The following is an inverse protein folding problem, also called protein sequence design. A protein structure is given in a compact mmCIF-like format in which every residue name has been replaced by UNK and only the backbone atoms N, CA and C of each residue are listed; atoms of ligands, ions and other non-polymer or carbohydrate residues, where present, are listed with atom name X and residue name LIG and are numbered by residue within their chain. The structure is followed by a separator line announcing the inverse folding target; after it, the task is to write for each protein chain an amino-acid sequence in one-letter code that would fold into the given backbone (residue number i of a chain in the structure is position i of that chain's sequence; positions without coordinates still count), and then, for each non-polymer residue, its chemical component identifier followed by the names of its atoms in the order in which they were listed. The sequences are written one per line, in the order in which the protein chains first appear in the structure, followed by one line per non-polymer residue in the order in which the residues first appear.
data_IF_369876247602
#
_entry.id   IF_369876247602
#
_cell.length_a   1.000
_cell.length_b   1.000
_cell.length_c   1.000
_cell.angle_alpha   90.00
_cell.angle_beta   90.00
_cell.angle_gamma   90.00
#
_symmetry.space_group_name_H-M   'P 1'
#
loop_
_entity.id
_entity.type
_entity.pdbx_description
1 polymer ?
#
# COMPACT_ATOMS: atom_id res chain seq x y z
N UNK A 1 -39.69 -69.47 -18.39
CA UNK A 1 -38.78 -68.38 -18.78
C UNK A 1 -39.36 -66.71 -18.13
N UNK A 2 -40.71 -66.56 -17.64
CA UNK A 2 -40.49 -65.50 -16.88
C UNK A 2 -40.21 -65.53 -15.59
N UNK A 3 -40.25 -66.91 -14.94
CA UNK A 3 -39.96 -67.04 -13.97
C UNK A 3 -38.26 -67.10 -13.36
N UNK A 4 -37.99 -67.80 -14.20
CA UNK A 4 -36.01 -67.65 -14.44
C UNK A 4 -35.73 -65.99 -14.39
N UNK A 5 -36.21 -65.34 -15.20
CA UNK A 5 -35.62 -64.28 -15.56
C UNK A 5 -35.83 -63.38 -13.94
N UNK A 6 -37.30 -63.43 -13.85
CA UNK A 6 -37.31 -63.21 -12.20
C UNK A 6 -36.16 -63.48 -11.11
N UNK A 7 -36.02 -64.94 -11.07
CA UNK A 7 -34.83 -65.10 -9.91
C UNK A 7 -33.53 -65.12 -10.84
N UNK A 8 -33.23 -65.13 -11.56
CA UNK A 8 -32.00 -64.57 -12.36
C UNK A 8 -31.27 -63.01 -11.45
N UNK A 9 -32.47 -62.09 -11.69
CA UNK A 9 -32.33 -60.73 -11.33
C UNK A 9 -33.04 -61.03 -9.56
N UNK A 10 -33.60 -62.08 -8.95
CA UNK A 10 -33.10 -62.23 -7.70
C UNK A 10 -31.53 -62.21 -6.81
N UNK A 11 -30.80 -63.42 -7.74
CA UNK A 11 -29.99 -63.53 -6.88
C UNK A 11 -28.68 -62.40 -7.85
N UNK A 12 -28.52 -61.76 -8.68
CA UNK A 12 -28.12 -60.42 -8.73
C UNK A 12 -27.76 -59.27 -7.59
N UNK A 13 -29.46 -59.30 -7.81
CA UNK A 13 -29.90 -57.91 -6.57
C UNK A 13 -29.11 -58.42 -5.13
N UNK A 14 -28.59 -59.96 -4.84
CA UNK A 14 -28.37 -60.48 -3.97
C UNK A 14 -26.42 -60.80 -3.64
N UNK A 15 -25.84 -59.96 -5.12
CA UNK A 15 -24.74 -60.00 -4.70
C UNK A 15 -24.24 -58.76 -4.67
N UNK A 16 -23.38 -58.65 -3.63
CA UNK A 16 -22.74 -57.94 -2.50
C UNK A 16 -22.30 -56.69 -3.33
N UNK A 17 -21.49 -56.86 -4.58
CA UNK A 17 -20.96 -55.99 -5.79
C UNK A 17 -22.46 -55.02 -6.45
N UNK A 18 -23.68 -55.47 -6.17
CA UNK A 18 -24.86 -55.12 -6.66
C UNK A 18 -25.77 -54.13 -5.49
N UNK A 19 -25.07 -54.78 -4.49
CA UNK A 19 -25.85 -53.74 -3.17
C UNK A 19 -24.91 -52.78 -2.81
N UNK A 20 -23.20 -52.83 -3.06
CA UNK A 20 -23.09 -51.85 -2.78
C UNK A 20 -22.86 -50.90 -3.79
N UNK A 21 -23.85 -50.97 -5.10
CA UNK A 21 -23.73 -50.22 -6.60
C UNK A 21 -24.91 -49.38 -6.10
N UNK A 22 -26.60 -50.07 -5.44
CA UNK A 22 -27.70 -49.03 -5.03
C UNK A 22 -26.92 -48.70 -3.48
N UNK A 23 -26.29 -49.21 -2.52
CA UNK A 23 -25.84 -47.98 -1.35
C UNK A 23 -25.06 -46.79 -1.52
N UNK A 24 -24.44 -46.90 -2.60
CA UNK A 24 -24.14 -45.89 -3.27
C UNK A 24 -24.46 -44.65 -3.92
N UNK A 25 -26.02 -45.28 -4.76
CA UNK A 25 -26.76 -44.59 -5.51
C UNK A 25 -27.77 -43.84 -4.61
N UNK A 26 -27.67 -44.27 -3.47
CA UNK A 26 -28.33 -43.63 -2.04
C UNK A 26 -27.74 -42.92 -1.72
N UNK A 27 -26.41 -43.35 -1.36
CA UNK A 27 -25.36 -42.21 -0.68
C UNK A 27 -25.38 -40.92 -1.16
N UNK A 28 -25.31 -41.11 -2.51
CA UNK A 28 -25.12 -39.80 -3.87
C UNK A 28 -27.08 -39.05 -3.87
N UNK A 29 -27.40 -39.76 -4.09
CA UNK A 29 -28.71 -39.30 -3.91
C UNK A 29 -29.22 -38.85 -2.75
N UNK A 30 -28.96 -38.87 -1.41
CA UNK A 30 -28.91 -37.91 -0.39
C UNK A 30 -27.71 -36.71 -0.64
N UNK A 31 -26.86 -37.24 -1.26
CA UNK A 31 -26.02 -35.60 -1.11
C UNK A 31 -26.40 -34.74 -2.49
N UNK A 32 -27.42 -35.24 -3.11
CA UNK A 32 -27.70 -34.50 -4.42
C UNK A 32 -27.89 -33.15 -4.20
N UNK A 33 -29.22 -33.21 -2.92
CA UNK A 33 -29.61 -31.97 -2.55
C UNK A 33 -28.80 -30.98 -2.26
N UNK A 34 -27.78 -31.61 -1.31
CA UNK A 34 -26.47 -30.39 -1.01
C UNK A 34 -25.95 -30.21 -2.30
N UNK A 35 -25.61 -30.94 -2.74
CA UNK A 35 -24.40 -30.67 -4.23
C UNK A 35 -25.42 -29.78 -4.51
N UNK A 36 -26.77 -29.54 -5.17
CA UNK A 36 -27.61 -28.64 -5.89
C UNK A 36 -27.46 -27.26 -5.14
N UNK A 37 -27.69 -27.34 -3.64
CA UNK A 37 -27.75 -25.67 -2.80
C UNK A 37 -26.54 -25.28 -2.59
N UNK A 38 -25.37 -25.94 -2.80
CA UNK A 38 -23.71 -25.80 -2.81
C UNK A 38 -23.77 -24.98 -4.55
N UNK A 39 -23.97 -25.56 -5.60
CA UNK A 39 -24.20 -25.21 -6.95
C UNK A 39 -25.13 -23.90 -6.84
N UNK A 40 -26.44 -23.77 -6.30
CA UNK A 40 -26.99 -22.41 -6.42
C UNK A 40 -26.45 -21.03 -5.39
N UNK A 41 -25.78 -21.65 -4.08
CA UNK A 41 -25.64 -20.55 -3.79
C UNK A 41 -23.65 -19.89 -3.96
N UNK A 42 -23.21 -20.92 -4.97
CA UNK A 42 -21.97 -20.21 -5.33
C UNK A 42 -22.23 -19.83 -6.57
N UNK A 43 -22.90 -20.07 -7.46
CA UNK A 43 -23.88 -19.15 -8.95
C UNK A 43 -24.14 -17.85 -8.70
N UNK A 44 -25.01 -18.18 -7.38
CA UNK A 44 -25.54 -16.59 -6.81
C UNK A 44 -24.16 -15.63 -6.12
N UNK A 45 -22.87 -16.04 -5.66
CA UNK A 45 -21.94 -15.46 -5.03
C UNK A 45 -21.49 -14.72 -6.02
N UNK A 46 -21.39 -15.93 -7.50
CA UNK A 46 -20.51 -15.03 -8.38
C UNK A 46 -21.09 -14.39 -9.33
N UNK A 47 -22.52 -14.43 -9.53
CA UNK A 47 -23.22 -13.41 -10.01
C UNK A 47 -23.32 -12.17 -9.17
N UNK A 48 -23.42 -12.42 -7.69
CA UNK A 48 -23.59 -11.15 -7.07
C UNK A 48 -22.13 -10.52 -7.28
N UNK A 49 -20.54 -11.21 -7.32
CA UNK A 49 -19.56 -10.09 -7.60
C UNK A 49 -19.44 -9.71 -8.85
N UNK A 50 -20.09 -10.15 -9.75
CA UNK A 50 -20.12 -10.05 -10.97
C UNK A 50 -20.82 -8.36 -11.58
N UNK A 51 -21.67 -8.27 -10.58
CA UNK A 51 -22.81 -7.22 -10.42
C UNK A 51 -22.19 -6.09 -9.43
N UNK A 52 -21.40 -6.44 -8.54
CA UNK A 52 -20.32 -5.74 -8.08
C UNK A 52 -19.32 -5.13 -9.21
N UNK A 53 -18.88 -5.59 -9.38
CA UNK A 53 -17.49 -5.26 -10.50
C UNK A 53 -18.22 -3.91 -11.13
N UNK A 54 -19.28 -4.56 -12.18
CA UNK A 54 -19.83 -3.97 -13.38
C UNK A 54 -20.73 -2.56 -12.69
N UNK A 55 -20.72 -2.07 -11.34
CA UNK A 55 -21.47 -1.26 -10.97
C UNK A 55 -20.17 -0.28 -10.69
N UNK A 56 -19.29 -0.83 -9.76
CA UNK A 56 -17.94 0.21 -9.99
C UNK A 56 -17.96 0.59 -10.96
N UNK A 57 -17.29 -0.18 -12.06
CA UNK A 57 -17.36 -0.09 -13.47
C UNK A 57 -18.41 1.34 -14.21
N UNK A 58 -19.26 1.36 -13.79
CA UNK A 58 -20.48 2.22 -14.44
C UNK A 58 -19.93 3.30 -13.85
N UNK A 59 -20.01 3.38 -12.25
CA UNK A 59 -20.20 5.02 -11.38
C UNK A 59 -19.58 4.37 -10.03
N UNK A 60 -18.00 4.76 -9.80
CA UNK A 60 -17.11 4.66 -8.81
C UNK A 60 -16.64 6.31 -8.40
N UNK A 61 -16.32 6.34 -6.76
CA UNK A 61 -16.02 7.63 -6.61
C UNK A 61 -14.79 7.21 -5.46
N UNK A 62 -13.75 7.28 -5.85
CA UNK A 62 -12.19 6.33 -5.17
C UNK A 62 -11.94 7.80 -4.03
N UNK A 63 -11.46 7.43 -3.04
CA UNK A 63 -10.81 8.01 -2.11
C UNK A 63 -10.32 7.59 -0.83
N UNK A 64 -8.84 8.07 -1.30
CA UNK A 64 -7.48 7.02 -0.73
C UNK A 64 -7.53 7.78 0.44
N UNK A 65 -7.02 7.13 1.82
CA UNK A 65 -7.12 7.28 3.10
C UNK A 65 -5.64 7.00 3.33
N UNK A 66 -5.11 7.67 4.43
CA UNK A 66 -3.79 6.72 5.40
C UNK A 66 -4.35 5.80 6.53
N UNK A 67 -4.05 4.77 6.38
CA UNK A 67 -4.38 3.67 7.41
C UNK A 67 -3.30 4.11 8.52
N UNK A 68 -3.38 4.37 9.62
CA UNK A 68 -2.26 3.80 10.81
C UNK A 68 -2.77 2.54 11.64
N UNK A 69 -3.27 1.63 10.99
CA UNK A 69 -4.02 0.33 11.85
C UNK A 69 -3.56 -1.03 11.02
N UNK A 70 -3.18 -0.86 10.15
CA UNK A 70 -2.76 -1.65 9.42
C UNK A 70 -0.80 -2.13 8.33
N UNK A 71 -0.60 -2.71 8.37
CA UNK A 71 1.18 -3.11 7.01
C UNK A 71 0.85 -2.18 6.22
N UNK A 72 -0.33 -1.66 5.55
CA UNK A 72 -0.26 -0.48 4.29
C UNK A 72 -0.81 0.34 4.85
N UNK A 73 0.25 1.45 4.82
CA UNK A 73 -0.06 3.02 5.17
C UNK A 73 -1.00 3.91 4.40
N UNK A 74 -1.48 3.24 3.07
CA UNK A 74 -3.03 3.99 2.93
C UNK A 74 -3.20 2.82 2.15
N UNK A 75 -4.63 3.22 1.75
CA UNK A 75 -5.66 2.03 1.42
C UNK A 75 -6.69 3.21 0.76
N UNK A 76 -7.64 2.75 0.00
CA UNK A 76 -8.84 3.20 -1.03
C UNK A 76 -10.12 2.86 -0.52
N UNK A 77 -11.36 3.66 -0.66
CA UNK A 77 -12.60 3.53 -0.07
C UNK A 77 -13.14 3.90 -1.90
N UNK A 78 -14.06 2.73 -1.62
CA UNK A 78 -15.37 3.19 -3.19
C UNK A 78 -16.50 3.95 -1.88
N UNK A 79 -16.64 5.13 -1.76
CA UNK A 79 -18.01 5.93 -1.67
C UNK A 79 -19.14 4.92 -1.28
N UNK A 80 -19.61 4.49 -2.30
CA UNK A 80 -20.96 3.91 -2.74
C UNK A 80 -20.79 2.53 -1.81
N UNK A 81 -19.75 2.27 -1.84
CA UNK A 81 -20.24 0.15 -1.16
C UNK A 81 -19.17 0.24 0.55
N UNK A 82 -18.27 1.57 0.80
CA UNK A 82 -17.19 1.48 1.54
C UNK A 82 -16.40 0.09 1.65
N UNK A 83 -16.07 -0.10 0.19
CA UNK A 83 -15.29 -1.32 0.26
C UNK A 83 -13.25 -0.41 -0.06
N UNK A 84 -12.68 -1.83 0.13
CA UNK A 84 -11.14 -1.24 0.68
C UNK A 84 -10.94 -2.21 -0.66
N UNK A 85 -9.28 -1.72 -0.29
CA UNK A 85 -8.06 -2.03 -1.19
C UNK A 85 -8.57 -4.00 -1.43
N UNK A 86 -8.29 -4.81 -0.04
CA UNK A 86 -8.23 -5.96 0.05
C UNK A 86 -9.79 -6.77 -0.89
N UNK A 87 -11.60 -5.95 -0.78
CA UNK A 87 -12.43 -6.38 -1.84
C UNK A 87 -12.36 -6.09 -2.60
N UNK A 88 -11.12 -4.88 -3.47
CA UNK A 88 -10.99 -4.65 -4.76
C UNK A 88 -10.02 -5.93 -5.52
N UNK A 89 -9.14 -6.26 -4.43
CA UNK A 89 -8.43 -7.35 -5.01
C UNK A 89 -8.68 -8.58 -4.95
N UNK A 90 -9.64 -8.97 -4.04
CA UNK A 90 -10.50 -9.92 -4.25
C UNK A 90 -11.39 -10.31 -5.64
N UNK A 91 -11.87 -8.73 -6.05
CA UNK A 91 -12.96 -9.19 -6.83
C UNK A 91 -11.57 -9.13 -8.38
N UNK A 92 -10.60 -8.47 -8.55
CA UNK A 92 -9.59 -8.36 -9.47
C UNK A 92 -9.53 -9.76 -9.75
N UNK A 93 -9.18 -10.63 -8.46
CA UNK A 93 -8.55 -12.22 -8.55
C UNK A 93 -9.82 -12.73 -8.90
N UNK A 94 -11.22 -12.28 -8.30
CA UNK A 94 -12.34 -13.27 -9.41
C UNK A 94 -12.75 -12.48 -10.61
N UNK A 95 -12.02 -11.46 -10.91
CA UNK A 95 -12.03 -10.70 -12.57
C UNK A 95 -11.63 -12.20 -13.64
N UNK A 96 -10.89 -12.33 -13.18
CA UNK A 96 -9.49 -12.44 -14.01
C UNK A 96 -9.58 -14.13 -13.92
N UNK A 97 -9.87 -14.96 -13.01
CA UNK A 97 -10.94 -15.95 -13.13
C UNK A 97 -12.35 -16.62 -13.85
N UNK A 98 -13.12 -15.47 -14.30
CA UNK A 98 -14.22 -15.19 -14.78
C UNK A 98 -13.64 -15.24 -16.19
N UNK A 99 -12.75 -14.24 -16.60
CA UNK A 99 -12.37 -14.43 -18.21
C UNK A 99 -11.53 -15.36 -18.16
N UNK A 100 -11.10 -16.28 -17.72
CA UNK A 100 -10.30 -17.24 -17.92
C UNK A 100 -11.01 -18.46 -17.88
N UNK A 101 -12.24 -19.06 -17.32
CA UNK A 101 -13.31 -20.09 -17.38
C UNK A 101 -14.20 -20.10 -18.66
N UNK A 102 -14.10 -18.90 -19.42
CA UNK A 102 -15.47 -18.48 -20.13
C UNK A 102 -14.83 -18.39 -21.52
N UNK A 103 -13.09 -18.32 -22.22
CA UNK A 103 -12.46 -18.22 -23.37
C UNK A 103 -13.04 -19.01 -24.55
N UNK A 104 -14.43 -19.85 -24.40
CA UNK A 104 -15.02 -20.96 -25.40
C UNK A 104 -16.05 -20.22 -25.76
N UNK A 105 -16.84 -19.47 -25.19
CA UNK A 105 -17.78 -19.28 -25.42
C UNK A 105 -18.06 -17.65 -26.12
N UNK A 106 -18.01 -17.61 -27.71
CA UNK A 106 -18.08 -16.88 -28.34
C UNK A 106 -19.00 -15.70 -28.98
N UNK A 107 -19.94 -15.74 -28.16
CA UNK A 107 -21.15 -14.68 -28.14
C UNK A 107 -20.68 -13.07 -28.13
N UNK A 108 -21.21 -12.04 -28.49
CA UNK A 108 -20.80 -10.54 -28.83
C UNK A 108 -20.85 -10.10 -27.17
N UNK A 109 -22.19 -9.96 -26.64
CA UNK A 109 -22.36 -10.09 -25.12
C UNK A 109 -21.57 -10.71 -24.43
N UNK A 110 -21.14 -11.30 -24.21
CA UNK A 110 -19.87 -12.26 -23.72
C UNK A 110 -18.59 -11.77 -23.87
N UNK A 111 -18.32 -11.42 -25.03
CA UNK A 111 -16.86 -10.52 -25.33
C UNK A 111 -17.34 -9.26 -24.33
N UNK A 112 -17.92 -8.20 -24.92
CA UNK A 112 -18.09 -7.18 -23.72
C UNK A 112 -18.09 -7.55 -22.54
N UNK A 113 -19.14 -8.65 -21.84
CA UNK A 113 -18.43 -9.21 -20.61
C UNK A 113 -17.11 -8.92 -20.16
N UNK A 114 -16.23 -9.71 -20.77
CA UNK A 114 -15.08 -9.84 -20.93
C UNK A 114 -14.10 -8.77 -21.19
N UNK A 115 -14.67 -7.53 -21.54
CA UNK A 115 -13.72 -6.43 -22.14
C UNK A 115 -13.79 -5.56 -21.08
N UNK A 116 -15.00 -5.61 -20.04
CA UNK A 116 -15.16 -4.84 -19.31
C UNK A 116 -14.50 -5.46 -18.26
N UNK A 117 -14.36 -7.11 -17.82
CA UNK A 117 -13.76 -7.40 -16.45
C UNK A 117 -12.42 -7.45 -16.73
N UNK A 118 -11.49 -7.14 -18.27
CA UNK A 118 -10.44 -6.35 -18.16
C UNK A 118 -9.86 -5.36 -17.61
N UNK A 119 -11.02 -4.30 -18.45
CA UNK A 119 -10.62 -2.81 -17.38
C UNK A 119 -11.14 -2.96 -16.32
N UNK A 120 -11.85 -3.66 -15.77
CA UNK A 120 -12.22 -3.52 -14.02
C UNK A 120 -10.55 -3.84 -12.90
N UNK A 121 -9.74 -4.97 -14.19
CA UNK A 121 -8.67 -5.59 -13.53
C UNK A 121 -7.67 -4.58 -14.07
N UNK A 122 -6.84 -3.73 -14.83
CA UNK A 122 -6.70 -2.70 -14.99
C UNK A 122 -6.73 -1.72 -14.17
N UNK A 123 -7.85 -0.92 -13.83
CA UNK A 123 -8.44 -0.09 -12.91
C UNK A 123 -7.77 -0.48 -11.38
N UNK A 124 -8.02 -1.51 -10.95
CA UNK A 124 -7.50 -2.23 -9.64
C UNK A 124 -5.92 -2.11 -9.87
N UNK A 125 -5.77 -2.54 -10.54
CA UNK A 125 -4.14 -2.60 -11.48
C UNK A 125 -3.43 -0.54 -10.75
N UNK A 126 -3.91 0.33 -11.25
CA UNK A 126 -3.78 1.72 -10.99
C UNK A 126 -3.96 1.80 -9.56
N UNK A 127 -4.95 1.25 -8.62
CA UNK A 127 -5.44 1.76 -7.73
C UNK A 127 -4.52 1.43 -6.84
N UNK A 128 -3.76 0.18 -6.94
CA UNK A 128 -2.52 -0.76 -6.65
C UNK A 128 -1.20 0.05 -6.59
N UNK A 129 -1.20 0.88 -7.71
CA UNK A 129 -0.19 1.36 -7.68
C UNK A 129 0.48 2.98 -7.41
N UNK A 130 -1.17 3.40 -7.45
CA UNK A 130 -1.33 4.51 -6.72
C UNK A 130 -1.25 4.81 -5.10
N UNK A 131 -1.46 3.48 -4.69
CA UNK A 131 -1.44 3.33 -2.94
C UNK A 131 0.22 3.01 -2.77
N UNK A 132 0.68 2.23 -3.68
CA UNK A 132 2.59 2.04 -3.87
C UNK A 132 3.07 3.01 -3.88
N UNK A 133 3.03 4.39 -4.66
CA UNK A 133 3.42 5.51 -4.92
C UNK A 133 3.16 6.78 -3.32
N UNK A 134 2.06 6.43 -3.02
CA UNK A 134 1.90 7.45 -1.43
C UNK A 134 2.43 6.56 -0.71
N UNK A 135 2.67 5.19 -0.35
CA UNK A 135 3.57 4.51 0.43
C UNK A 135 4.94 4.90 0.75
N UNK A 136 5.65 4.65 -0.69
CA UNK A 136 6.74 5.09 -1.08
C UNK A 136 7.08 6.69 -0.55
N UNK A 137 6.23 7.65 -1.40
CA UNK A 137 6.75 9.06 -1.15
C UNK A 137 6.60 9.30 0.37
N UNK A 138 5.56 8.84 1.29
CA UNK A 138 5.60 8.64 3.14
C UNK A 138 6.85 8.14 3.61
N UNK A 139 6.98 6.72 2.93
CA UNK A 139 8.33 6.71 3.44
C UNK A 139 10.15 6.99 3.39
N UNK A 140 9.67 7.72 1.80
CA UNK A 140 10.71 8.82 1.56
C UNK A 140 10.85 9.62 2.21
N UNK A 141 9.90 10.65 3.45
CA UNK A 141 9.62 11.06 3.92
C UNK A 141 9.07 12.60 2.85
N UNK A 142 8.18 12.31 1.98
CA UNK A 142 6.89 13.11 1.18
C UNK A 142 6.78 14.21 1.99
N UNK A 143 6.54 15.68 1.86
CA UNK A 143 5.78 17.01 3.15
C UNK A 143 4.64 16.85 3.04
N UNK A 144 4.43 16.44 2.14
CA UNK A 144 2.62 16.75 2.38
C UNK A 144 1.92 15.80 1.43
N UNK A 145 2.37 14.51 1.52
CA UNK A 145 1.88 12.94 1.42
C UNK A 145 0.10 13.27 1.69
N UNK A 146 0.11 13.92 3.12
CA UNK A 146 -1.09 13.91 3.81
C UNK A 146 -1.83 14.87 3.64
N UNK A 147 -1.53 16.19 2.54
CA UNK A 147 -2.59 16.98 2.13
C UNK A 147 -2.51 16.38 0.76
N UNK A 148 -1.93 15.67 0.15
CA UNK A 148 -2.47 15.32 -1.21
C UNK A 148 -3.68 14.50 -1.06
N UNK A 149 -3.91 13.85 -0.26
CA UNK A 149 -5.07 12.80 0.05
C UNK A 149 -5.68 13.10 0.54
N UNK A 150 -5.96 13.89 1.59
CA UNK A 150 -7.40 14.72 2.56
C UNK A 150 -8.37 15.58 1.25
N UNK A 151 -8.11 15.39 0.23
CA UNK A 151 -8.79 16.51 -0.84
C UNK A 151 -9.22 15.91 -2.16
N UNK A 152 -8.39 14.64 -2.41
CA UNK A 152 -8.56 13.90 -3.34
C UNK A 152 -9.76 12.89 -3.64
N UNK A 153 -11.06 13.46 -4.48
CA UNK A 153 -11.87 12.23 -4.46
C UNK A 153 -11.64 12.40 -5.92
N UNK A 154 -11.69 10.92 -6.98
CA UNK A 154 -11.29 10.48 -7.90
C UNK A 154 -12.68 9.68 -8.48
N UNK A 155 -13.52 10.67 -9.44
CA UNK A 155 -14.64 9.98 -10.37
C UNK A 155 -13.91 9.17 -11.52
N UNK A 156 -14.91 7.80 -11.09
CA UNK A 156 -14.48 7.11 -12.40
C UNK A 156 -16.18 6.73 -12.69
N UNK A 157 -15.84 7.03 -14.32
CA UNK A 157 -17.68 6.70 -14.62
C UNK A 157 -17.73 6.17 -16.23
N UNK A 158 -18.24 5.03 -16.44
CA UNK A 158 -18.02 4.40 -18.03
C UNK A 158 -17.02 3.88 -18.30
N UNK A 159 -16.24 3.50 -17.15
CA UNK A 159 -14.81 3.00 -17.61
C UNK A 159 -13.39 4.04 -18.06
N UNK A 160 -14.44 5.13 -17.69
CA UNK A 160 -12.96 6.25 -17.85
C UNK A 160 -12.31 6.76 -16.52
N UNK A 161 -10.69 6.21 -16.17
CA UNK A 161 -10.09 6.66 -15.42
C UNK A 161 -8.81 7.73 -16.32
N UNK A 162 -9.04 8.29 -16.62
CA UNK A 162 -7.98 9.47 -16.95
C UNK A 162 -7.56 10.09 -15.75
N UNK A 163 -8.64 10.35 -14.85
CA UNK A 163 -7.52 10.91 -13.51
C UNK A 163 -7.00 10.43 -12.93
N UNK A 164 -7.56 9.33 -12.66
CA UNK A 164 -6.37 7.81 -11.93
C UNK A 164 -5.49 7.54 -12.73
N UNK A 165 -4.98 7.60 -13.46
CA UNK A 165 -3.71 7.65 -14.45
C UNK A 165 -3.04 8.97 -14.43
N UNK A 166 -3.67 10.33 -14.26
CA UNK A 166 -3.07 11.74 -14.14
C UNK A 166 -2.52 11.45 -12.97
N UNK A 167 -3.42 11.03 -11.86
CA UNK A 167 -2.69 11.03 -9.93
C UNK A 167 -1.62 10.35 -10.21
N UNK A 168 -1.61 9.14 -10.42
CA UNK A 168 -0.47 8.03 -10.59
C UNK A 168 0.72 8.59 -11.29
N UNK A 169 0.91 9.08 -12.68
CA UNK A 169 1.54 9.89 -13.01
C UNK A 169 2.34 10.89 -12.64
N UNK A 170 1.35 11.72 -11.67
CA UNK A 170 1.80 13.27 -10.87
C UNK A 170 2.64 12.39 -9.75
N UNK A 171 2.30 11.35 -9.14
CA UNK A 171 2.92 11.24 -7.76
C UNK A 171 4.11 9.95 -8.32
N UNK A 172 4.09 9.41 -9.35
CA UNK A 172 5.39 8.54 -10.14
C UNK A 172 6.51 9.85 -10.49
N UNK A 173 5.94 10.92 -11.15
CA UNK A 173 6.91 12.27 -10.98
C UNK A 173 7.34 12.97 -9.66
N UNK A 174 6.51 12.91 -8.91
CA UNK A 174 6.99 13.65 -7.34
C UNK A 174 7.89 12.80 -6.57
N UNK A 175 7.94 11.14 -6.78
CA UNK A 175 8.37 10.22 -6.26
C UNK A 175 10.13 10.37 -6.47
N UNK A 176 10.13 10.28 -8.02
CA UNK A 176 11.08 10.20 -8.78
C UNK A 176 12.04 11.49 -8.34
N UNK A 177 11.92 12.80 -8.19
CA UNK A 177 12.61 14.02 -8.49
C UNK A 177 12.65 14.59 -6.94
N UNK A 178 12.10 13.92 -6.32
CA UNK A 178 12.52 13.42 -4.57
C UNK A 178 13.29 12.99 -4.55
N UNK A 179 13.43 11.66 -4.68
CA UNK A 179 14.47 10.69 -4.59
C UNK A 179 15.76 11.24 -4.76
N UNK A 180 15.49 12.21 -6.51
CA UNK A 180 16.40 12.85 -7.18
C UNK A 180 17.29 13.67 -5.91
N UNK A 181 16.39 14.68 -5.66
CA UNK A 181 16.96 15.45 -4.59
C UNK A 181 17.43 15.29 -3.01
N UNK A 182 17.02 14.33 -2.38
CA UNK A 182 17.30 14.12 -1.63
C UNK A 182 18.47 13.21 -1.56
N UNK A 183 19.26 12.38 -2.93
CA UNK A 183 20.34 11.85 -3.34
C UNK A 183 21.11 12.92 -3.63
N UNK A 184 20.87 14.16 -3.66
CA UNK A 184 21.96 15.42 -4.13
C UNK A 184 22.17 15.94 -2.97
N UNK A 185 21.23 16.41 -1.78
CA UNK A 185 21.20 16.64 -0.48
C UNK A 185 22.03 16.08 0.43
N UNK A 186 21.98 14.94 0.58
CA UNK A 186 22.86 13.66 0.75
C UNK A 186 24.29 13.85 0.68
N UNK A 187 24.53 14.54 -0.79
CA UNK A 187 25.70 13.95 -0.90
C UNK A 187 26.40 15.50 -0.62
N UNK A 188 25.55 16.49 -0.62
CA UNK A 188 26.43 17.70 -0.36
C UNK A 188 26.21 18.15 1.24
N UNK A 189 25.11 17.39 1.88
CA UNK A 189 25.05 17.65 3.32
C UNK A 189 24.88 16.41 3.83
N UNK A 190 26.30 15.44 4.17
CA UNK A 190 26.01 14.05 4.79
C UNK A 190 25.72 14.33 5.73
N UNK A 191 25.16 15.01 7.07
CA UNK A 191 24.48 15.33 8.14
C UNK A 191 22.91 15.13 8.35
N UNK A 192 22.41 15.57 7.21
CA UNK A 192 20.73 14.76 6.73
C UNK A 192 20.83 13.42 6.69
N UNK A 193 21.62 12.82 6.68
CA UNK A 193 21.50 11.32 6.51
C UNK A 193 20.92 10.02 7.78
N UNK A 194 21.35 10.57 8.79
CA UNK A 194 21.41 10.70 10.32
C UNK A 194 19.72 10.72 10.80
N UNK A 195 19.09 11.71 10.09
CA UNK A 195 17.38 11.76 10.19
C UNK A 195 16.44 11.41 8.77
N UNK A 196 15.73 10.61 9.69
CA UNK A 196 14.34 10.06 8.82
C UNK A 196 13.76 11.67 8.59
N UNK A 197 12.56 11.81 7.32
CA UNK A 197 12.33 12.77 7.34
C UNK A 197 11.25 12.98 8.29
N UNK A 198 10.81 12.25 8.92
CA UNK A 198 9.72 13.32 10.64
C UNK A 198 10.60 13.57 11.25
N UNK A 199 11.96 13.04 11.77
CA UNK A 199 12.63 13.49 12.41
C UNK A 199 13.32 14.53 12.03
N UNK A 200 13.44 15.44 10.50
CA UNK A 200 13.77 16.67 9.78
C UNK A 200 12.58 17.67 10.19
N UNK A 201 11.52 17.41 10.53
CA UNK A 201 10.54 18.06 10.82
C UNK A 201 10.48 18.63 12.21
N UNK A 202 10.72 17.04 13.06
CA UNK A 202 11.23 17.64 14.40
C UNK A 202 12.11 18.38 15.17
N UNK A 203 13.26 18.15 14.48
CA UNK A 203 14.57 18.92 14.45
C UNK A 203 14.29 20.48 14.36
N UNK A 204 13.81 20.41 12.85
CA UNK A 204 13.57 21.92 12.74
C UNK A 204 12.18 22.70 13.41
N UNK A 205 11.23 22.20 14.13
CA UNK A 205 10.86 22.46 14.95
C UNK A 205 11.11 23.01 16.30
N UNK A 206 12.43 22.49 16.50
CA UNK A 206 13.18 22.66 17.70
C UNK A 206 14.19 23.39 17.65
N UNK A 207 14.86 23.40 15.96
CA UNK A 207 15.64 24.93 15.55
C UNK A 207 14.92 26.31 15.83
N UNK A 208 13.74 26.09 15.23
CA UNK A 208 12.69 27.35 15.19
C UNK A 208 12.22 27.74 16.22
N UNK A 209 12.12 26.90 17.40
CA UNK A 209 11.51 27.54 18.66
C UNK A 209 12.04 28.17 19.16
N UNK A 210 11.12 29.65 19.61
CA UNK A 210 11.82 30.86 20.35
C UNK A 210 12.12 30.91 21.86
N UNK A 211 12.44 29.32 22.39
CA UNK A 211 13.10 28.59 23.55
C UNK A 211 13.96 27.24 23.38
N UNK A 212 14.75 27.14 24.12
CA UNK A 212 15.40 26.31 24.00
C UNK A 212 14.44 25.01 25.17
N UNK A 213 14.44 24.22 24.79
CA UNK A 213 13.37 23.00 25.48
C UNK A 213 14.18 21.94 25.57
N UNK A 214 15.15 21.37 26.50
CA UNK A 214 15.58 20.34 26.84
C UNK A 214 14.71 18.60 26.56
N UNK A 215 13.72 18.63 27.03
CA UNK A 215 12.39 18.23 26.70
C UNK A 215 12.06 17.96 25.62
N UNK A 216 11.92 18.49 24.38
CA UNK A 216 11.58 18.64 22.73
C UNK A 216 12.57 17.42 22.69
N UNK A 217 11.74 16.26 21.78
CA UNK A 217 12.23 15.51 20.98
C UNK A 217 13.47 15.71 19.95
N UNK A 218 13.57 16.70 19.04
CA UNK A 218 14.28 17.75 18.61
C UNK A 218 15.62 17.64 19.01
N UNK A 219 15.65 18.31 20.50
CA UNK A 219 16.44 18.58 21.15
C UNK A 219 17.82 16.93 21.58
N UNK A 220 16.62 16.47 21.38
CA UNK A 220 17.52 14.74 21.86
C UNK A 220 18.23 14.23 20.74
N UNK A 221 17.58 13.85 19.36
CA UNK A 221 18.40 13.82 17.95
C UNK A 221 19.41 14.29 17.80
N UNK A 222 19.54 15.58 18.05
CA UNK A 222 20.37 16.66 17.84
C UNK A 222 21.71 15.89 18.96
N UNK A 223 21.46 15.96 19.87
CA UNK A 223 22.60 15.50 21.19
C UNK A 223 23.27 14.22 20.77
N UNK A 224 22.18 13.05 19.96
CA UNK A 224 22.63 12.01 20.24
C UNK A 224 23.17 11.77 18.59
N UNK A 225 23.94 12.67 17.91
CA UNK A 225 24.59 12.91 16.40
C UNK A 225 25.53 13.40 17.14
N UNK A 226 25.75 13.77 18.29
CA UNK A 226 27.06 14.77 18.39
C UNK A 226 26.70 16.00 18.56
N UNK A 227 25.81 16.73 18.05
CA UNK A 227 25.53 17.92 18.22
C UNK A 227 24.99 18.93 19.22
N UNK A 228 25.26 19.57 19.88
CA UNK A 228 25.46 20.71 20.61
C UNK A 228 24.06 21.58 20.91
N UNK A 229 22.88 21.20 20.68
CA UNK A 229 21.63 21.97 20.26
C UNK A 229 21.36 23.89 20.71
N UNK A 230 21.81 23.61 21.90
CA UNK A 230 22.21 25.10 22.81
C UNK A 230 22.89 25.93 21.90
N UNK A 231 24.22 25.66 21.46
CA UNK A 231 24.76 26.70 20.21
C UNK A 231 24.73 26.56 18.89
N UNK A 232 23.54 25.65 18.35
CA UNK A 232 22.71 25.62 17.15
C UNK A 232 21.26 26.88 16.99
N UNK A 233 20.69 26.95 18.16
CA UNK A 233 20.09 28.02 18.44
C UNK A 233 20.77 29.10 18.67
N UNK A 234 21.53 29.55 19.33
CA UNK A 234 22.39 30.80 19.88
C UNK A 234 23.28 31.11 18.22
N UNK A 235 22.71 30.35 17.16
CA UNK A 235 23.30 31.15 16.09
C UNK A 235 22.50 31.42 15.16
N UNK A 236 22.59 33.08 14.55
CA UNK A 236 21.42 33.49 13.84
C UNK A 236 21.31 32.41 12.81
N UNK A 237 20.07 31.83 12.72
CA UNK A 237 19.12 31.14 12.13
C UNK A 237 19.00 31.81 11.04
N UNK A 238 19.05 31.40 9.63
CA UNK A 238 18.13 32.30 8.62
C UNK A 238 16.66 31.98 8.61
N UNK A 239 16.20 32.79 8.23
CA UNK A 239 14.61 32.62 7.96
C UNK A 239 14.31 31.36 7.65
N UNK A 240 12.91 31.24 8.16
CA UNK A 240 12.62 30.18 8.28
C UNK A 240 11.57 29.93 6.62
N UNK A 241 12.10 28.64 5.56
CA UNK A 241 12.15 28.69 4.69
C UNK A 241 10.37 28.32 4.44
N UNK A 242 9.64 28.71 3.46
CA UNK A 242 8.05 28.07 3.15
C UNK A 242 8.63 26.80 2.42
N UNK A 243 9.11 26.69 1.40
CA UNK A 243 9.70 25.63 0.38
C UNK A 243 9.95 24.51 1.18
N UNK A 244 9.58 23.40 0.60
CA UNK A 244 9.74 22.12 0.69
C UNK A 244 10.60 21.76 1.27
N UNK A 245 12.03 21.85 -0.38
CA UNK A 245 13.02 21.59 -0.54
C UNK A 245 13.83 22.49 0.03
N UNK A 246 13.70 23.72 -0.04
CA UNK A 246 14.40 24.90 0.75
C UNK A 246 14.70 24.41 2.00
N UNK A 247 13.63 24.11 2.58
CA UNK A 247 13.32 23.66 4.77
C UNK A 247 14.53 22.48 4.59
N UNK A 248 14.60 21.66 3.52
CA UNK A 248 15.83 20.13 3.62
C UNK A 248 17.05 21.17 3.37
N UNK A 249 16.95 22.03 2.20
CA UNK A 249 18.47 22.25 2.40
C UNK A 249 18.92 23.40 3.67
N UNK A 250 18.10 24.17 4.35
CA UNK A 250 18.43 25.12 5.21
C UNK A 250 18.45 24.20 6.61
N UNK A 251 18.25 22.40 6.80
CA UNK A 251 18.63 21.97 7.83
C UNK A 251 20.12 21.73 7.77
N UNK A 252 20.48 21.20 6.58
CA UNK A 252 21.43 20.63 5.78
C UNK A 252 22.70 21.55 6.25
N UNK A 253 22.33 23.48 5.61
CA UNK A 253 23.25 24.15 5.95
C UNK A 253 23.72 24.33 7.12
N UNK A 254 22.61 24.37 7.90
CA UNK A 254 23.19 24.66 9.69
C UNK A 254 23.73 23.54 10.56
N UNK A 255 23.40 22.04 9.93
CA UNK A 255 23.74 20.67 10.78
C UNK A 255 25.52 20.96 10.14
N UNK A 256 25.79 21.06 8.56
CA UNK A 256 27.04 21.07 8.29
C UNK A 256 28.00 22.44 9.01
N UNK A 257 27.47 23.71 8.86
CA UNK A 257 28.00 24.42 9.35
C UNK A 257 28.62 24.74 11.07
N UNK A 258 27.84 23.67 11.78
CA UNK A 258 28.27 23.11 13.47
C UNK A 258 29.41 22.68 13.33
N UNK A 259 29.12 21.44 11.96
CA UNK A 259 30.47 20.69 12.07
C UNK A 259 31.35 20.65 12.17
N UNK A 260 31.32 21.71 10.82
CA UNK A 260 32.93 22.36 10.34
C UNK A 260 33.58 23.52 11.80
N UNK A 261 32.86 23.75 12.20
CA UNK A 261 32.92 24.50 13.67
C UNK A 261 33.35 23.80 15.00
N UNK A 262 32.87 22.56 14.85
CA UNK A 262 33.11 21.45 15.44
C UNK A 262 34.76 20.74 15.44
N UNK A 263 34.48 20.99 14.36
CA UNK A 263 36.07 19.88 13.40
C UNK A 263 37.21 21.14 13.99
N UNK A 264 37.04 22.75 13.50
CA UNK A 264 38.38 23.55 13.72
C UNK A 264 38.32 23.37 15.21
N UNK A 265 37.60 23.68 16.01
CA UNK A 265 37.95 23.43 17.46
C UNK A 265 38.59 22.27 18.41
N UNK A 266 38.43 21.32 17.46
CA UNK A 266 38.72 19.87 18.07
C UNK A 266 40.61 19.88 17.79
N UNK A 267 40.90 21.02 16.99
CA UNK A 267 42.65 20.89 16.73
C UNK A 267 43.28 22.08 18.21
N UNK A 268 42.01 22.65 18.74
CA UNK A 268 42.42 23.02 19.90
C UNK A 268 42.37 22.75 21.09
N UNK A 269 41.98 21.19 21.29
CA UNK A 269 41.84 20.67 22.39
C UNK A 269 42.11 18.99 22.12
N UNK A 270 43.13 18.81 22.19
CA UNK A 270 43.92 17.19 22.68
C UNK A 270 43.29 16.99 23.82
N UNK A 271 42.22 15.95 23.49
CA UNK A 271 42.02 14.89 24.35
C UNK A 271 40.91 15.00 24.95
N UNK A 272 40.14 13.87 23.93
CA UNK A 272 39.27 12.76 23.81
C UNK A 272 38.87 11.78 23.11
N UNK A 273 39.33 10.46 23.45
CA UNK A 273 39.44 9.28 22.39
C UNK A 273 38.19 9.35 21.35
N UNK A 274 38.15 9.05 20.34
CA UNK A 274 38.41 8.25 19.16
C UNK A 274 36.06 7.73 19.48
N UNK A 275 35.96 7.63 18.28
CA UNK A 275 35.19 6.21 17.82
C UNK A 275 35.18 7.13 16.20
N UNK A 276 35.91 7.06 15.14
CA UNK A 276 35.73 6.69 13.82
C UNK A 276 34.92 5.36 13.58
N UNK A 277 33.53 5.45 14.10
CA UNK A 277 32.61 4.51 13.39
C UNK A 277 32.33 4.76 11.93
N UNK A 278 32.91 3.98 10.99
CA UNK A 278 32.61 3.03 9.73
C UNK A 278 31.41 2.74 9.85
N UNK A 279 30.27 3.52 9.68
CA UNK A 279 28.82 3.15 9.63
C UNK A 279 28.13 3.02 8.26
N UNK A 280 28.34 1.53 7.72
CA UNK A 280 27.67 1.03 6.70
C UNK A 280 26.41 0.81 7.06
N UNK A 281 25.10 1.33 6.44
CA UNK A 281 24.27 0.97 6.16
C UNK A 281 23.29 0.34 7.31
N UNK A 282 22.19 1.08 7.78
CA UNK A 282 21.07 0.41 7.97
C UNK A 282 19.71 1.52 7.72
N UNK A 283 19.26 1.29 6.03
CA UNK A 283 17.91 1.83 6.08
C UNK A 283 16.94 0.19 6.19
N UNK A 284 16.43 0.24 7.72
CA UNK A 284 15.96 -0.83 7.69
C UNK A 284 15.38 -1.23 9.31
N UNK A 285 14.19 -1.34 9.88
CA UNK A 285 13.47 -0.88 11.51
C UNK A 285 13.80 -0.24 11.85
N UNK A 286 12.33 0.84 11.86
CA UNK A 286 11.75 1.33 12.84
C UNK A 286 9.83 1.16 12.57
N UNK A 287 9.54 0.02 12.88
CA UNK A 287 8.22 -0.83 13.06
C UNK A 287 7.78 -0.11 14.71
N UNK A 288 7.29 0.25 14.70
CA UNK A 288 6.88 0.75 16.54
C UNK A 288 6.03 0.12 16.87
N UNK A 289 6.36 -0.75 17.83
CA UNK A 289 5.98 -1.95 19.05
C UNK A 289 4.87 -0.75 19.77
N UNK A 290 3.52 -0.38 18.95
CA UNK A 290 3.03 -0.50 20.83
C UNK A 290 1.49 -1.41 20.63
#
# INVERSE_FOLDING_TARGET
VFEDVAKCFDVIFKDDEFKNVIELFETCSQSVAGIKHLYLELTNKEQSKRRCIMDILSHSSLLFVKNLSTERLFDVKIKSKNLTFDDLSELRDRARLIGYSNVHNKNEDHNREIEKLESFVELVGVIEDVIKNLSALYIAGFPTVTDIIDYQVVTCSAGDYQDLHCLYKNLEEKLKSWEQLLCQMYEIYPELTYFSYEQFQTVESFLYNAKIEENHPGYHLLKYIGFEPVLLQQFTLPEKPDGENERLENLGKILTTQRSRSDDHADFEQGYTGHTASILFFVYYMVPYD
#
